data_IF_931058211710
#
_entry.id   IF_931058211710
#
_cell.length_a   1.000
_cell.length_b   1.000
_cell.length_c   1.000
_cell.angle_alpha   90.00
_cell.angle_beta   90.00
_cell.angle_gamma   90.00
#
_symmetry.space_group_name_H-M   'P 1'
#
loop_
_entity.id
_entity.type
_entity.pdbx_description
1 polymer ?
#
# COMPACT_ATOMS: atom_id res chain seq x y z
N UNK A 1 6.96 -62.47 -12.63
CA UNK A 1 7.44 -62.92 -13.99
C UNK A 1 6.35 -63.46 -14.83
N UNK A 2 5.93 -63.74 -16.44
CA UNK A 2 5.03 -63.78 -16.90
C UNK A 2 3.94 -62.87 -17.39
N UNK A 3 4.38 -61.65 -18.27
CA UNK A 3 4.21 -62.50 -19.73
C UNK A 3 3.09 -62.40 -20.27
N UNK A 4 1.81 -62.47 -20.67
CA UNK A 4 1.64 -61.62 -22.20
C UNK A 4 -0.21 -60.81 -22.21
N UNK A 5 -0.16 -59.84 -23.10
CA UNK A 5 -0.37 -59.43 -24.09
C UNK A 5 -1.08 -60.03 -25.33
N UNK A 6 -1.87 -58.76 -25.96
CA UNK A 6 -2.54 -58.86 -27.28
C UNK A 6 -3.84 -58.96 -27.44
N UNK A 7 -4.57 -57.93 -28.44
CA UNK A 7 -5.34 -58.04 -29.29
C UNK A 7 -7.08 -57.65 -28.49
N UNK A 8 -7.20 -56.48 -29.25
CA UNK A 8 -7.28 -55.89 -31.05
C UNK A 8 -8.59 -55.95 -31.23
N UNK A 9 -9.56 -55.41 -31.86
CA UNK A 9 -10.87 -55.13 -32.54
C UNK A 9 -11.00 -53.53 -32.78
N UNK A 10 -11.69 -53.61 -34.26
CA UNK A 10 -11.84 -52.23 -34.53
C UNK A 10 -13.70 -51.96 -34.76
N UNK A 11 -13.77 -50.77 -34.38
CA UNK A 11 -14.89 -50.39 -35.54
C UNK A 11 -16.51 -50.48 -34.69
N UNK A 12 -16.74 -48.73 -34.69
CA UNK A 12 -18.22 -48.49 -35.13
C UNK A 12 -18.34 -46.79 -34.42
N UNK A 13 -18.74 -46.10 -35.76
CA UNK A 13 -19.19 -44.92 -35.59
C UNK A 13 -20.54 -45.10 -35.17
N UNK A 14 -20.97 -44.42 -34.64
CA UNK A 14 -22.71 -43.84 -34.52
C UNK A 14 -23.22 -42.75 -33.86
N UNK A 15 -23.26 -41.93 -34.94
CA UNK A 15 -23.87 -40.43 -33.81
C UNK A 15 -25.24 -40.95 -33.44
N UNK A 16 -25.71 -40.94 -32.92
CA UNK A 16 -26.94 -39.94 -32.44
C UNK A 16 -26.79 -39.16 -31.04
N UNK A 17 -27.66 -38.18 -31.78
CA UNK A 17 -27.79 -37.28 -30.25
C UNK A 17 -28.90 -37.24 -29.41
N UNK A 18 -28.15 -37.17 -28.23
CA UNK A 18 -28.85 -37.25 -26.78
C UNK A 18 -28.76 -35.91 -26.05
N UNK A 19 -29.37 -34.88 -26.01
CA UNK A 19 -29.37 -33.52 -25.57
C UNK A 19 -29.74 -34.28 -23.88
N UNK A 20 -28.97 -34.29 -23.14
CA UNK A 20 -29.67 -34.32 -21.20
C UNK A 20 -28.93 -33.59 -20.42
N UNK A 21 -29.14 -32.71 -19.66
CA UNK A 21 -28.69 -31.79 -18.92
C UNK A 21 -28.27 -32.36 -17.91
N UNK A 22 -27.06 -31.67 -17.66
CA UNK A 22 -26.44 -31.25 -16.20
C UNK A 22 -25.75 -29.77 -16.09
N UNK A 23 -26.57 -28.89 -15.62
CA UNK A 23 -26.16 -28.04 -14.59
C UNK A 23 -25.00 -28.46 -14.26
N UNK A 24 -23.88 -26.80 -14.13
CA UNK A 24 -23.30 -26.64 -12.87
C UNK A 24 -23.10 -25.17 -14.04
N UNK A 25 -23.21 -24.01 -12.75
CA UNK A 25 -21.78 -23.27 -12.57
C UNK A 25 -22.39 -21.62 -13.63
N UNK A 26 -23.08 -20.97 -13.34
CA UNK A 26 -22.92 -19.47 -13.14
C UNK A 26 -24.03 -19.24 -12.21
N UNK A 27 -23.29 -18.96 -11.06
CA UNK A 27 -24.07 -17.88 -9.77
C UNK A 27 -22.90 -16.55 -10.32
N UNK A 28 -23.23 -15.60 -10.41
CA UNK A 28 -23.27 -13.90 -9.70
C UNK A 28 -21.78 -14.02 -9.09
N UNK A 29 -20.82 -13.05 -10.05
CA UNK A 29 -20.20 -12.23 -9.32
C UNK A 29 -20.24 -10.79 -9.77
N UNK A 30 -21.15 -10.18 -9.98
CA UNK A 30 -21.29 -9.02 -10.24
C UNK A 30 -21.51 -8.49 -9.15
N UNK A 31 -21.21 -7.34 -8.96
CA UNK A 31 -21.67 -6.67 -7.71
C UNK A 31 -20.49 -7.06 -6.73
N UNK A 32 -19.39 -6.34 -6.58
CA UNK A 32 -18.89 -5.35 -4.83
C UNK A 32 -17.32 -4.75 -5.17
N UNK A 33 -17.54 -3.76 -6.09
CA UNK A 33 -16.54 -2.71 -6.09
C UNK A 33 -16.88 -1.74 -6.45
N UNK A 34 -17.76 -0.90 -5.52
CA UNK A 34 -18.44 0.54 -5.88
C UNK A 34 -16.84 1.10 -6.06
N UNK A 35 -16.61 1.42 -6.93
CA UNK A 35 -15.35 2.19 -7.44
C UNK A 35 -15.57 3.81 -6.71
N UNK A 36 -15.27 3.92 -5.64
CA UNK A 36 -15.03 5.43 -4.73
C UNK A 36 -13.19 5.48 -5.01
N UNK A 37 -13.29 6.61 -6.02
CA UNK A 37 -11.93 7.26 -5.91
C UNK A 37 -11.75 8.27 -4.74
N UNK A 38 -10.72 7.57 -3.71
CA UNK A 38 -10.71 8.54 -2.67
C UNK A 38 -9.83 9.23 -3.50
N UNK A 39 -9.92 10.38 -3.22
CA UNK A 39 -9.24 11.74 -3.63
C UNK A 39 -8.80 11.84 -2.69
N UNK A 40 -7.73 11.52 -1.97
CA UNK A 40 -6.66 11.95 -0.55
C UNK A 40 -6.76 13.30 -0.94
N UNK A 41 -7.64 14.42 -0.18
CA UNK A 41 -7.36 15.48 -0.49
C UNK A 41 -5.92 15.75 0.92
N UNK A 42 -4.70 16.79 -0.30
CA UNK A 42 -3.51 17.32 0.24
C UNK A 42 -3.63 17.58 1.53
N UNK A 43 -3.68 17.20 2.80
CA UNK A 43 -4.03 17.90 4.47
C UNK A 43 -2.31 18.83 4.42
N UNK A 44 -2.04 19.30 3.93
CA UNK A 44 -1.55 20.35 4.78
C UNK A 44 0.17 20.02 5.29
N UNK A 45 1.21 19.80 4.12
CA UNK A 45 2.40 19.60 4.57
C UNK A 45 3.10 20.56 4.95
N UNK A 46 3.73 20.88 5.69
CA UNK A 46 5.14 21.35 6.15
C UNK A 46 5.81 21.36 7.95
N UNK A 47 6.00 20.08 7.70
CA UNK A 47 6.91 19.57 8.89
C UNK A 47 7.87 20.16 7.94
N UNK A 48 8.65 21.26 8.35
CA UNK A 48 9.79 21.62 7.51
C UNK A 48 11.00 19.82 6.92
N UNK A 49 11.07 19.60 5.77
CA UNK A 49 11.88 18.13 5.38
C UNK A 49 12.93 19.29 5.60
N UNK A 50 14.06 18.48 6.12
CA UNK A 50 15.40 19.01 6.16
C UNK A 50 15.51 19.44 4.72
N UNK A 51 16.66 20.26 4.29
CA UNK A 51 16.59 20.89 2.71
C UNK A 51 17.34 19.39 2.51
N UNK A 52 16.50 18.69 1.58
CA UNK A 52 17.07 18.42 0.73
C UNK A 52 17.74 18.62 -0.09
N UNK A 53 18.87 17.90 -0.55
CA UNK A 53 19.54 18.33 -1.58
C UNK A 53 19.13 18.15 -2.68
N UNK A 54 19.20 18.88 -3.72
CA UNK A 54 18.02 18.83 -5.08
C UNK A 54 18.14 17.10 -5.33
N UNK A 55 19.30 16.66 -5.16
CA UNK A 55 19.46 15.25 -6.35
C UNK A 55 18.50 13.84 -5.44
N UNK A 56 18.22 14.19 -3.94
CA UNK A 56 17.10 13.43 -3.49
C UNK A 56 15.84 13.48 -3.22
N UNK A 57 15.29 14.23 -3.64
CA UNK A 57 13.40 15.18 -2.87
C UNK A 57 12.71 13.85 -2.79
N UNK A 58 12.90 12.79 -2.31
CA UNK A 58 12.12 11.73 -2.13
C UNK A 58 12.22 11.13 -0.87
N UNK A 59 10.69 10.59 -0.35
CA UNK A 59 10.75 9.51 0.72
C UNK A 59 9.42 8.74 1.01
N UNK A 60 9.67 7.86 1.62
CA UNK A 60 8.94 6.73 1.99
C UNK A 60 8.40 6.70 3.06
N UNK A 61 6.87 6.51 3.45
CA UNK A 61 6.31 6.78 5.14
C UNK A 61 5.37 5.45 4.97
N UNK A 62 5.28 4.87 5.75
CA UNK A 62 4.25 3.79 6.43
C UNK A 62 3.18 4.62 7.17
N UNK A 63 2.07 4.34 6.21
CA UNK A 63 0.49 4.71 6.87
C UNK A 63 -0.23 3.54 6.87
N UNK A 64 -0.85 3.82 8.27
CA UNK A 64 -2.31 3.05 8.66
C UNK A 64 -3.24 3.84 8.92
N UNK A 65 -4.55 3.28 8.28
CA UNK A 65 -6.01 4.19 8.57
C UNK A 65 -6.96 3.05 8.86
N UNK A 66 -8.40 3.50 9.25
CA UNK A 66 -9.32 3.16 9.82
C UNK A 66 -10.16 3.56 10.35
N UNK A 67 -11.53 3.50 9.86
CA UNK A 67 -12.61 4.02 10.52
C UNK A 67 -12.51 4.34 12.30
N UNK A 68 -12.13 3.09 12.92
CA UNK A 68 -12.25 2.55 14.31
C UNK A 68 -10.88 2.55 14.52
N UNK A 69 -9.84 2.82 13.81
CA UNK A 69 -8.42 2.78 13.96
C UNK A 69 -7.73 3.40 15.57
N UNK A 70 -7.50 2.65 16.61
CA UNK A 70 -7.09 3.11 17.64
C UNK A 70 -5.21 2.98 17.43
N UNK A 71 -4.76 3.91 17.84
CA UNK A 71 -2.97 4.48 17.29
C UNK A 71 -2.41 3.35 18.45
N UNK A 72 -2.43 2.84 19.57
CA UNK A 72 -2.31 2.07 20.71
C UNK A 72 -2.07 0.71 20.06
N UNK A 73 -3.12 0.26 19.87
CA UNK A 73 -3.57 -1.22 19.19
C UNK A 73 -2.15 -1.48 17.82
N UNK A 74 -2.04 -0.48 16.63
CA UNK A 74 -0.92 -0.25 15.71
C UNK A 74 0.40 -0.21 16.50
N UNK A 75 0.34 0.40 17.26
CA UNK A 75 1.89 0.26 18.25
C UNK A 75 2.41 -0.69 18.73
N UNK A 76 1.40 -1.60 19.36
CA UNK A 76 1.45 -2.40 20.09
C UNK A 76 1.63 -3.61 19.15
N UNK A 77 1.02 -3.61 18.08
CA UNK A 77 1.19 -4.95 17.40
C UNK A 77 2.48 -4.86 16.66
N UNK A 78 2.59 -3.43 15.87
CA UNK A 78 4.30 -3.50 14.88
C UNK A 78 5.48 -3.06 16.12
N UNK A 79 4.99 -3.04 17.46
CA UNK A 79 6.24 -2.55 18.64
C UNK A 79 7.05 -1.47 17.77
N UNK A 80 6.48 -0.33 16.96
CA UNK A 80 7.30 0.71 16.64
C UNK A 80 6.45 2.20 17.23
N UNK A 81 6.76 3.51 17.47
CA UNK A 81 6.50 4.22 18.08
C UNK A 81 6.31 5.15 16.72
N UNK A 82 5.06 5.56 16.31
CA UNK A 82 4.73 6.42 15.50
C UNK A 82 5.36 7.79 15.26
N UNK A 83 5.52 8.72 14.25
CA UNK A 83 5.66 9.92 14.23
C UNK A 83 4.59 10.56 14.19
N UNK A 84 3.35 10.41 14.11
CA UNK A 84 2.23 10.68 13.84
C UNK A 84 1.59 9.83 14.42
N UNK A 85 0.33 10.20 15.03
CA UNK A 85 -1.23 8.65 14.86
C UNK A 85 -1.97 9.85 15.45
N UNK A 86 -3.50 9.54 15.33
CA UNK A 86 -4.35 10.65 15.84
C UNK A 86 -5.55 9.27 15.37
N UNK A 87 -7.18 9.50 16.42
CA UNK A 87 -7.99 8.65 16.28
C UNK A 87 -9.22 9.46 15.39
N UNK A 88 -10.16 9.23 15.10
CA UNK A 88 -11.08 10.15 14.64
C UNK A 88 -12.13 10.74 15.24
N UNK A 89 -12.32 11.73 14.90
CA UNK A 89 -12.91 12.91 15.64
C UNK A 89 -12.22 13.90 16.31
N UNK A 90 -11.25 13.53 16.52
CA UNK A 90 -9.74 14.51 16.81
C UNK A 90 -9.66 15.59 16.37
N UNK A 91 -9.41 16.45 16.56
CA UNK A 91 -8.80 17.72 15.90
C UNK A 91 -7.83 17.71 15.50
N UNK A 92 -7.31 18.33 13.30
CA UNK A 92 -6.21 18.43 13.01
C UNK A 92 -5.86 19.11 13.98
N UNK A 93 -4.19 18.99 14.49
CA UNK A 93 -2.78 19.68 15.76
C UNK A 93 -2.22 19.47 14.19
N UNK A 94 -1.26 20.79 14.03
CA UNK A 94 -0.06 20.58 13.59
C UNK A 94 1.15 21.58 14.82
N UNK A 95 2.35 20.30 14.98
CA UNK A 95 3.47 20.68 15.69
C UNK A 95 4.23 21.28 14.96
N UNK A 96 5.06 22.80 15.17
CA UNK A 96 5.82 23.58 14.52
C UNK A 96 7.00 22.80 14.94
N UNK A 97 8.17 23.75 14.26
CA UNK A 97 9.49 23.64 14.89
C UNK A 97 9.99 23.86 16.20
N UNK A 98 9.26 25.11 16.56
CA UNK A 98 9.33 25.52 18.00
C UNK A 98 8.61 24.71 19.07
N UNK A 99 7.87 23.84 18.85
CA UNK A 99 6.84 22.91 19.97
C UNK A 99 5.41 23.96 19.69
N UNK A 100 5.49 24.69 19.29
CA UNK A 100 4.31 25.19 19.57
C UNK A 100 3.13 23.97 18.58
N UNK A 101 1.51 24.04 19.13
CA UNK A 101 0.55 23.42 18.42
C UNK A 101 -0.13 24.20 17.76
N UNK A 102 -0.33 24.20 16.36
CA UNK A 102 -1.17 24.90 15.46
C UNK A 102 -2.75 23.82 15.30
N UNK A 103 -4.07 24.27 16.33
CA UNK A 103 -4.87 23.64 16.25
C UNK A 103 -6.03 24.15 14.66
N UNK A 104 -6.50 23.32 14.08
CA UNK A 104 -7.14 23.23 12.95
C UNK A 104 -8.67 23.70 13.14
N UNK A 105 -9.55 24.32 12.69
CA UNK A 105 -11.05 23.92 12.99
C UNK A 105 -12.01 22.62 12.52
N UNK A 106 -10.84 22.15 11.64
CA UNK A 106 -11.28 20.25 10.74
C UNK A 106 -10.94 19.65 11.99
N UNK A 107 -11.74 18.34 11.81
CA UNK A 107 -11.29 17.35 12.52
C UNK A 107 -10.97 15.91 11.37
N UNK A 108 -10.45 14.99 12.33
CA UNK A 108 -9.89 13.61 11.29
C UNK A 108 -11.31 12.57 11.00
N UNK A 109 -11.47 12.72 9.98
CA UNK A 109 -12.79 11.85 9.90
C UNK A 109 -12.42 10.04 9.73
N UNK A 110 -11.14 9.72 10.08
CA UNK A 110 -11.11 8.64 10.03
C UNK A 110 -9.55 8.40 11.38
N UNK A 111 -8.94 7.30 11.83
CA UNK A 111 -8.11 7.12 12.55
C UNK A 111 -6.72 6.63 11.59
N UNK A 112 -5.97 7.60 12.22
CA UNK A 112 -4.79 7.30 11.62
C UNK A 112 -3.10 6.84 12.27
N UNK A 113 -2.04 6.44 11.60
CA UNK A 113 -0.66 6.09 12.07
C UNK A 113 0.24 6.18 11.29
N UNK A 114 1.22 7.17 11.35
CA UNK A 114 2.13 7.42 10.55
C UNK A 114 3.31 7.47 10.72
N UNK A 115 4.52 6.40 10.28
CA UNK A 115 5.86 6.53 10.73
C UNK A 115 6.56 6.86 9.62
N UNK A 116 7.34 7.77 9.52
CA UNK A 116 8.34 7.77 8.54
C UNK A 116 9.41 7.18 8.43
N UNK A 117 10.23 7.40 7.08
CA UNK A 117 11.95 7.29 7.20
C UNK A 117 12.44 8.26 8.02
N UNK A 118 13.69 7.34 9.17
CA UNK A 118 14.81 8.45 9.45
C UNK A 118 15.42 9.39 9.06
N UNK A 119 15.89 10.50 9.43
CA UNK A 119 16.76 11.59 8.66
C UNK A 119 17.84 11.07 7.90
N UNK A 120 18.39 10.05 8.17
CA UNK A 120 19.54 9.38 7.15
C UNK A 120 18.58 8.57 6.55
N UNK A 121 17.66 8.17 6.52
CA UNK A 121 17.52 7.12 5.18
C UNK A 121 16.62 7.95 4.44
N UNK A 122 16.12 9.28 4.75
CA UNK A 122 15.98 10.22 3.55
C UNK A 122 17.13 10.83 2.78
N UNK A 123 17.86 10.37 3.32
CA UNK A 123 19.08 10.76 2.22
C UNK A 123 19.33 9.81 1.07
N UNK A 124 19.31 8.34 1.40
CA UNK A 124 19.42 7.25 0.50
C UNK A 124 18.20 7.44 -0.77
N UNK A 125 18.95 7.20 -1.74
CA UNK A 125 17.85 6.62 -2.76
C UNK A 125 16.83 6.01 -2.72
N UNK A 126 15.66 6.55 -3.25
CA UNK A 126 13.91 5.84 -3.36
C UNK A 126 14.13 4.12 -3.24
N UNK A 127 15.03 3.54 -4.08
CA UNK A 127 15.15 2.02 -4.16
C UNK A 127 15.92 1.63 -2.29
N UNK A 128 16.87 2.11 -2.20
CA UNK A 128 17.67 2.36 -0.94
C UNK A 128 16.97 2.43 0.17
N UNK A 129 15.51 3.68 0.25
CA UNK A 129 14.66 3.67 1.23
C UNK A 129 13.48 2.18 1.44
N UNK A 130 13.18 1.73 -0.26
CA UNK A 130 12.80 0.84 -0.18
C UNK A 130 13.25 -0.42 0.01
N UNK A 131 14.07 -1.09 -0.22
CA UNK A 131 14.85 -1.87 0.37
C UNK A 131 14.94 -1.85 2.15
N UNK A 132 15.05 -0.97 2.63
CA UNK A 132 15.16 -0.50 4.17
C UNK A 132 13.45 -0.70 4.60
N UNK A 133 12.70 -0.77 4.00
CA UNK A 133 11.08 -0.62 4.27
C UNK A 133 10.96 -2.07 4.02
N UNK A 134 11.23 -2.42 3.01
CA UNK A 134 11.27 -3.96 2.79
C UNK A 134 11.34 -4.73 3.71
N UNK A 135 12.74 -4.65 3.95
CA UNK A 135 13.78 -5.48 5.30
C UNK A 135 12.52 -5.51 6.83
N UNK A 136 11.88 -3.90 6.78
CA UNK A 136 11.51 -4.23 8.28
C UNK A 136 10.20 -4.61 7.98
N UNK A 137 9.30 -4.23 7.00
CA UNK A 137 8.14 -4.94 6.90
C UNK A 137 7.45 -6.78 6.95
N UNK A 138 8.53 -7.02 6.58
CA UNK A 138 9.19 -8.73 6.15
C UNK A 138 9.18 -9.06 7.77
N UNK A 139 9.86 -8.72 8.42
CA UNK A 139 9.85 -8.84 10.04
C UNK A 139 8.49 -8.73 11.02
N UNK A 140 7.25 -7.89 10.14
CA UNK A 140 5.78 -7.60 10.64
C UNK A 140 4.54 -8.64 9.85
N UNK A 141 5.15 -9.21 9.10
CA UNK A 141 4.26 -9.41 7.75
C UNK A 141 3.07 -10.12 8.59
N UNK A 142 2.83 -11.23 9.96
CA UNK A 142 1.89 -11.63 10.54
C UNK A 142 0.82 -10.45 11.05
N UNK A 143 2.14 -9.88 11.97
CA UNK A 143 1.15 -8.26 12.60
C UNK A 143 0.44 -7.17 11.50
N UNK A 144 1.56 -7.37 10.48
CA UNK A 144 -0.02 -6.08 9.41
C UNK A 144 -1.01 -7.29 8.50
N UNK A 145 -0.56 -8.42 8.41
CA UNK A 145 -2.19 -9.05 8.16
C UNK A 145 -2.86 -9.22 9.15
N UNK A 146 -2.64 -9.30 10.18
CA UNK A 146 -3.53 -9.00 11.17
C UNK A 146 -4.37 -7.44 11.26
N UNK A 147 -3.74 -6.34 11.18
CA UNK A 147 -4.39 -4.86 10.84
C UNK A 147 -5.23 -5.22 9.67
N UNK A 148 -4.69 -5.71 8.73
CA UNK A 148 -5.72 -6.13 7.55
C UNK A 148 -6.95 -6.61 7.75
N UNK A 149 -7.02 -8.19 8.48
CA UNK A 149 -7.89 -8.13 9.30
C UNK A 149 -9.20 -7.75 9.75
N UNK A 150 -8.45 -6.89 10.58
CA UNK A 150 -9.49 -5.75 11.35
C UNK A 150 -10.06 -4.69 10.32
N UNK A 151 -10.03 -5.05 8.94
CA UNK A 151 -10.44 -3.69 8.04
C UNK A 151 -9.44 -2.30 7.87
N UNK A 152 -8.40 -2.62 8.45
CA UNK A 152 -7.54 -0.92 8.95
C UNK A 152 -6.92 -1.22 7.31
N UNK A 153 -6.50 -0.41 6.56
CA UNK A 153 -5.74 -0.02 5.73
C UNK A 153 -4.10 0.23 5.77
N UNK A 154 -3.02 -0.88 5.49
CA UNK A 154 -1.66 0.13 5.81
C UNK A 154 -1.32 0.20 4.34
N UNK A 155 -0.50 1.00 4.21
CA UNK A 155 -0.07 1.68 2.61
C UNK A 155 1.73 2.32 2.82
N UNK A 156 2.69 1.62 2.14
CA UNK A 156 3.55 2.87 1.52
C UNK A 156 3.44 3.73 0.89
N UNK A 157 3.42 4.91 0.91
CA UNK A 157 3.30 6.07 0.91
C UNK A 157 4.75 6.75 0.16
N UNK A 158 4.88 6.98 -1.08
CA UNK A 158 5.81 7.32 -1.85
C UNK A 158 5.90 9.06 -1.99
N UNK A 159 6.38 9.53 -1.37
CA UNK A 159 6.38 10.91 -2.00
C UNK A 159 7.94 11.22 -2.90
N UNK A 160 7.59 11.22 -4.40
CA UNK A 160 8.67 11.94 -5.11
C UNK A 160 8.84 13.21 -5.66
N UNK A 161 9.88 14.12 -5.81
CA UNK A 161 9.44 15.47 -6.48
C UNK A 161 10.82 15.51 -6.98
N UNK A 162 11.20 14.36 -7.64
CA UNK A 162 12.77 14.74 -8.06
C UNK A 162 11.74 14.02 -10.00
N UNK A 163 13.15 14.05 -11.05
CA UNK A 163 12.97 13.58 -12.51
C UNK A 163 13.25 12.37 -12.26
N UNK A 164 13.52 11.53 -11.65
CA UNK A 164 14.14 10.38 -11.09
C UNK A 164 13.03 9.11 -12.06
N UNK A 165 13.35 8.33 -12.30
CA UNK A 165 12.56 7.26 -12.74
C UNK A 165 11.98 6.25 -11.85
N UNK A 166 10.67 6.18 -11.44
CA UNK A 166 10.56 5.33 -10.17
C UNK A 166 10.78 3.85 -10.83
N UNK A 167 11.32 3.05 -10.64
CA UNK A 167 11.66 1.73 -11.07
C UNK A 167 11.04 0.85 -10.33
N UNK A 168 9.60 0.58 -9.78
CA UNK A 168 9.75 -0.83 -9.02
C UNK A 168 9.67 -2.13 -9.36
N UNK A 169 10.65 -3.01 -9.04
CA UNK A 169 10.53 -4.14 -9.56
C UNK A 169 9.23 -5.44 -8.92
N UNK A 170 8.45 -6.13 -9.81
CA UNK A 170 7.32 -6.48 -9.69
C UNK A 170 7.69 -7.47 -8.29
N UNK A 171 8.81 -8.44 -8.10
CA UNK A 171 8.75 -8.90 -6.93
C UNK A 171 8.70 -8.15 -5.40
N UNK A 172 8.86 -6.47 -5.73
CA UNK A 172 8.44 -6.27 -4.68
C UNK A 172 7.03 -5.83 -4.37
N UNK A 173 6.26 -5.43 -5.66
CA UNK A 173 5.14 -5.15 -5.79
C UNK A 173 4.14 -6.48 -5.27
N UNK A 174 4.85 -7.40 -5.30
CA UNK A 174 4.02 -8.73 -5.34
C UNK A 174 4.51 -9.05 -3.57
N UNK A 175 5.75 -8.89 -2.98
CA UNK A 175 5.99 -8.81 -1.76
C UNK A 175 5.50 -7.81 -0.64
N UNK A 176 4.84 -6.68 -1.21
CA UNK A 176 3.55 -6.16 -0.67
C UNK A 176 2.21 -6.37 -0.46
N UNK A 177 2.27 -6.80 -1.10
CA UNK A 177 0.81 -7.10 -1.66
C UNK A 177 0.12 -8.64 -1.01
N UNK A 178 1.65 -9.63 -1.11
CA UNK A 178 1.79 -10.84 0.36
C UNK A 178 1.42 -10.13 1.75
N UNK A 179 2.34 -9.09 1.98
CA UNK A 179 1.79 -8.36 3.45
C UNK A 179 0.83 -7.90 3.65
N UNK A 180 -0.11 -7.69 2.60
CA UNK A 180 -0.89 -6.98 3.16
C UNK A 180 -1.27 -5.31 3.00
N UNK A 181 0.32 -4.71 2.46
CA UNK A 181 0.63 -3.76 2.41
C UNK A 181 0.30 -3.05 0.86
N UNK A 182 -0.60 -1.85 0.46
CA UNK A 182 -0.80 -1.03 -0.51
C UNK A 182 0.56 -0.31 -0.71
N UNK A 183 0.06 0.25 -1.61
CA UNK A 183 1.64 1.22 -2.74
C UNK A 183 0.00 2.58 -2.94
N UNK A 184 1.07 3.43 -2.55
CA UNK A 184 0.53 5.33 -2.80
C UNK A 184 1.64 5.97 -3.20
N UNK A 185 1.82 6.55 -4.17
CA UNK A 185 2.37 7.33 -5.25
C UNK A 185 2.01 8.53 -5.42
N UNK A 186 2.93 9.73 -4.47
CA UNK A 186 2.44 11.20 -5.13
C UNK A 186 3.45 11.83 -5.40
N UNK A 187 3.14 11.98 -6.85
CA UNK A 187 4.42 13.05 -7.60
C UNK A 187 4.13 13.84 -7.75
N UNK A 188 5.16 14.89 -7.70
CA UNK A 188 5.39 16.41 -7.55
C UNK A 188 6.71 16.84 -8.93
N UNK A 189 5.56 17.57 -10.02
CA UNK A 189 6.65 18.15 -10.60
C UNK A 189 7.41 19.35 -9.82
N UNK A 190 8.21 19.16 -9.89
CA UNK A 190 9.22 20.63 -9.62
C UNK A 190 9.72 21.29 -11.47
N UNK A 191 8.57 21.49 -11.80
CA UNK A 191 9.01 22.51 -13.41
C UNK A 191 9.19 23.61 -12.70
N UNK A 192 10.06 24.34 -12.58
CA UNK A 192 10.36 25.72 -12.97
C UNK A 192 10.34 25.87 -14.79
N UNK A 193 9.21 26.29 -14.92
CA UNK A 193 9.00 26.64 -16.68
C UNK A 193 10.55 27.40 -16.39
N UNK A 194 10.94 26.97 -17.42
CA UNK A 194 12.43 27.94 -18.24
C UNK A 194 12.12 28.62 -18.96
N UNK A 195 11.83 29.81 -18.84
CA UNK A 195 11.52 30.52 -19.62
C UNK A 195 12.41 30.31 -20.90
N UNK A 196 11.34 30.00 -22.09
CA UNK A 196 11.90 30.30 -23.49
C UNK A 196 12.65 31.89 -23.57
N UNK A 197 13.33 32.03 -24.30
CA UNK A 197 14.21 32.61 -25.14
C UNK A 197 13.50 33.61 -25.76
#
# INVERSE_FOLDING_TARGET
MSRDAVSGNCGRIVEHGGQLERRIGRRRIAEVLGRRRVTLAAGGQNRSMPAMSERHCCSITLIVIGDDLEPEKVTSALGWSPNQSWRRGEQKQFIRRDGSIRTFGSIHEWGGWKLFSSDEERKLSLDEQLTAWMARLRTKGHELQGLHQRGWKSELNFFVASSECLDMPVNVLNALASLGVGLNLTLSTTGKATDAP
#
